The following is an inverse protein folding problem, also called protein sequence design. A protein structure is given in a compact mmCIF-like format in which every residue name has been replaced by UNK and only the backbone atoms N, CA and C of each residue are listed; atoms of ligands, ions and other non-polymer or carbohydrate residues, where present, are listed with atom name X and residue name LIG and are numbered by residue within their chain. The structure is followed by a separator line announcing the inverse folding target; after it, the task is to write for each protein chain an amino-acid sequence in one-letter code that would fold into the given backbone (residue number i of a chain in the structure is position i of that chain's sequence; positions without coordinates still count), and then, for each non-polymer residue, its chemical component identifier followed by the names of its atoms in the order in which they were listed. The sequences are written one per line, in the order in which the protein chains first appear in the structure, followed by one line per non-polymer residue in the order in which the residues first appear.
data_IF_682807340345
#
_entry.id   IF_682807340345
#
_cell.length_a   1.000
_cell.length_b   1.000
_cell.length_c   1.000
_cell.angle_alpha   90.00
_cell.angle_beta   90.00
_cell.angle_gamma   90.00
#
_symmetry.space_group_name_H-M   'P 1'
#
loop_
_entity.id
_entity.type
_entity.pdbx_description
1 polymer ?
#
# COMPACT_ATOMS: atom_id res chain seq x y z
N UNK A 1 -16.60 0.28 -7.90
CA UNK A 1 -14.94 0.46 -8.64
C UNK A 1 -15.43 -0.88 -9.41
N UNK A 2 -14.87 -0.46 -10.63
CA UNK A 2 -15.05 -0.76 -11.74
C UNK A 2 -13.23 -1.99 -11.56
N UNK A 3 -13.96 -3.56 -12.27
CA UNK A 3 -13.07 -4.87 -12.12
C UNK A 3 -12.62 -5.04 -13.73
N UNK A 4 -11.57 -4.97 -13.67
CA UNK A 4 -11.07 -5.53 -15.04
C UNK A 4 -10.22 -6.60 -15.10
N UNK A 5 -10.41 -8.00 -15.67
CA UNK A 5 -9.64 -9.17 -15.58
C UNK A 5 -8.53 -8.84 -16.81
N UNK A 6 -7.37 -9.33 -16.84
CA UNK A 6 -6.74 -9.42 -17.84
C UNK A 6 -6.10 -10.34 -18.25
N UNK A 7 -6.14 -11.03 -19.73
CA UNK A 7 -5.81 -11.96 -20.48
C UNK A 7 -4.20 -12.90 -20.75
N UNK A 8 -3.84 -11.70 -20.32
CA UNK A 8 -2.26 -11.74 -20.41
C UNK A 8 -1.68 -10.85 -20.08
N UNK A 9 0.19 -11.02 -19.81
CA UNK A 9 0.75 -9.91 -19.31
C UNK A 9 0.88 -8.45 -20.28
N UNK A 10 0.61 -8.80 -21.88
CA UNK A 10 0.78 -7.78 -22.47
C UNK A 10 -0.87 -6.50 -22.48
N UNK A 11 -1.87 -7.75 -22.10
CA UNK A 11 -3.10 -6.58 -21.68
C UNK A 11 -2.91 -6.08 -20.69
N UNK A 12 -2.00 -6.52 -19.42
CA UNK A 12 -1.89 -5.68 -18.24
C UNK A 12 -1.11 -4.73 -18.94
N UNK A 13 0.18 -4.73 -19.38
CA UNK A 13 1.00 -3.17 -19.89
C UNK A 13 0.43 -2.49 -20.40
N UNK A 14 -0.32 -2.84 -21.78
CA UNK A 14 -1.27 -1.82 -22.22
C UNK A 14 -2.65 -1.34 -21.35
N UNK A 15 -3.17 -2.01 -20.37
CA UNK A 15 -4.25 -1.58 -19.45
C UNK A 15 -3.37 -0.50 -18.23
N UNK A 16 -1.95 -0.76 -18.19
CA UNK A 16 -1.66 0.02 -16.98
C UNK A 16 -0.80 1.01 -17.69
N UNK A 17 -0.69 1.09 -18.87
CA UNK A 17 -0.49 2.45 -19.31
C UNK A 17 -1.24 3.26 -19.39
N UNK A 18 -2.49 3.46 -19.62
CA UNK A 18 -3.27 4.47 -19.30
C UNK A 18 -3.87 4.96 -17.59
N UNK A 19 -2.88 4.68 -16.93
CA UNK A 19 -2.85 4.97 -15.84
C UNK A 19 -1.95 6.16 -15.42
N UNK A 20 -1.54 6.79 -16.18
CA UNK A 20 -0.10 7.73 -15.76
C UNK A 20 -0.52 8.89 -14.45
N UNK A 21 0.47 8.41 -13.69
CA UNK A 21 0.60 9.18 -12.49
C UNK A 21 -0.37 8.93 -10.84
N UNK A 22 -0.98 7.49 -11.40
CA UNK A 22 -1.93 6.64 -11.18
C UNK A 22 -0.74 5.83 -9.67
N UNK A 23 -1.45 5.62 -8.80
CA UNK A 23 -0.35 4.76 -7.69
C UNK A 23 -1.00 3.18 -7.44
N UNK A 24 -0.77 2.75 -7.57
CA UNK A 24 -0.24 0.83 -7.77
C UNK A 24 -0.26 0.35 -6.25
N UNK A 25 -1.58 -1.06 -6.21
CA UNK A 25 -0.83 -2.15 -5.29
C UNK A 25 -1.68 -3.28 -5.15
N UNK A 26 -0.31 -4.03 -5.50
CA UNK A 26 -0.66 -5.74 -5.45
C UNK A 26 -0.91 -6.23 -3.91
N UNK A 27 -1.80 -7.04 -4.42
CA UNK A 27 -2.48 -8.17 -3.54
C UNK A 27 -2.55 -10.06 -3.79
N UNK A 28 -2.22 -10.48 -3.25
CA UNK A 28 -1.85 -12.22 -3.48
C UNK A 28 -3.17 -13.02 -3.65
N UNK A 29 -4.25 -11.86 -3.56
CA UNK A 29 -5.35 -12.59 -3.61
C UNK A 29 -6.59 -11.79 -3.78
N UNK A 30 -7.41 -11.85 -4.82
CA UNK A 30 -8.10 -11.55 -5.47
C UNK A 30 -9.27 -11.07 -4.86
N UNK A 31 -9.79 -11.66 -3.95
CA UNK A 31 -10.84 -11.51 -3.30
C UNK A 31 -10.83 -10.38 -2.04
N UNK A 32 -9.23 -10.28 -1.79
CA UNK A 32 -9.19 -9.82 -0.64
C UNK A 32 -9.64 -8.01 -0.81
N UNK A 33 -10.01 -7.01 -0.06
CA UNK A 33 -10.45 -5.20 0.14
C UNK A 33 -9.16 -5.08 0.54
N UNK A 34 -9.21 -3.54 -0.23
CA UNK A 34 -8.15 -3.03 0.45
C UNK A 34 -8.18 -2.45 1.90
N UNK A 35 -7.59 -3.09 2.71
CA UNK A 35 -7.50 -2.92 4.03
C UNK A 35 -6.52 -2.74 4.69
N UNK A 36 -5.96 -1.69 5.53
CA UNK A 36 -4.56 -1.80 6.13
C UNK A 36 -4.18 -3.19 7.20
N UNK A 37 -2.87 -2.87 7.74
CA UNK A 37 -2.70 -4.28 8.60
C UNK A 37 -3.21 -3.89 9.77
N UNK A 38 -3.72 -3.32 10.75
CA UNK A 38 -4.78 -2.49 11.40
C UNK A 38 -6.15 -2.82 11.07
N UNK A 39 -6.46 -2.40 10.58
CA UNK A 39 -7.85 -3.06 10.19
C UNK A 39 -8.27 -4.57 9.85
N UNK A 40 -7.52 -4.74 9.57
CA UNK A 40 -7.57 -6.63 9.09
C UNK A 40 -6.65 -7.05 10.91
N UNK A 41 -6.28 -6.61 11.26
CA UNK A 41 -5.96 -7.51 12.92
C UNK A 41 -7.32 -6.91 13.51
N UNK A 42 -7.89 -5.66 13.77
CA UNK A 42 -8.60 -5.30 14.76
C UNK A 42 -10.31 -6.20 13.90
N UNK A 43 -10.41 -6.58 12.68
CA UNK A 43 -11.33 -7.17 12.34
C UNK A 43 -11.62 -8.75 12.99
N UNK A 44 -10.23 -9.20 12.75
CA UNK A 44 -9.87 -10.46 13.33
C UNK A 44 -10.12 -10.60 14.90
N UNK A 45 -9.69 -9.53 15.65
CA UNK A 45 -9.26 -9.89 16.89
C UNK A 45 -9.93 -8.52 18.10
N UNK A 46 -10.97 -8.05 17.35
CA UNK A 46 -11.61 -6.55 18.37
C UNK A 46 -12.84 -6.64 17.53
N UNK A 47 -14.07 -7.61 17.75
CA UNK A 47 -15.56 -7.14 17.81
C UNK A 47 -15.59 -5.79 18.02
N UNK A 48 -15.57 -5.08 18.99
CA UNK A 48 -16.06 -3.94 19.74
C UNK A 48 -15.33 -2.95 18.85
N UNK A 49 -15.78 -2.52 17.71
CA UNK A 49 -15.59 -1.49 16.38
C UNK A 49 -15.22 0.26 17.45
N UNK A 50 -15.93 0.19 18.53
CA UNK A 50 -16.08 1.58 19.15
C UNK A 50 -14.58 1.88 20.29
N UNK A 51 -13.86 0.60 20.51
CA UNK A 51 -12.48 0.71 21.19
C UNK A 51 -10.99 0.75 20.05
N UNK A 52 -11.49 0.49 18.70
CA UNK A 52 -10.48 1.02 17.75
C UNK A 52 -9.86 1.62 18.00
N UNK A 53 -10.40 3.04 17.92
CA UNK A 53 -9.35 4.12 17.85
C UNK A 53 -8.67 4.21 19.00
N UNK A 54 -9.23 3.97 20.47
CA UNK A 54 -8.68 4.26 21.39
C UNK A 54 -7.27 3.06 21.52
N UNK A 55 -7.62 1.70 21.19
CA UNK A 55 -6.39 1.09 20.94
C UNK A 55 -5.21 1.28 20.09
N UNK A 56 -5.58 2.02 18.72
CA UNK A 56 -4.58 2.27 17.88
C UNK A 56 -3.74 3.24 18.81
N UNK A 57 -4.60 4.54 19.35
CA UNK A 57 -4.05 5.44 19.81
C UNK A 57 -2.76 5.17 21.43
N UNK A 58 -3.24 4.06 21.63
CA UNK A 58 -2.52 3.42 22.76
C UNK A 58 -1.35 2.76 22.14
N UNK A 59 -1.37 2.44 21.21
CA UNK A 59 -0.93 1.30 20.65
C UNK A 59 0.81 2.26 19.85
N UNK A 60 0.14 2.93 19.27
CA UNK A 60 1.54 4.32 18.79
C UNK A 60 2.23 4.95 19.95
N UNK A 61 1.24 5.16 21.57
CA UNK A 61 1.89 5.76 22.49
C UNK A 61 2.87 4.80 23.47
N UNK A 62 2.60 3.56 23.14
CA UNK A 62 3.33 2.44 23.70
C UNK A 62 4.68 2.26 23.13
N UNK A 63 4.42 2.18 21.76
CA UNK A 63 5.41 2.28 20.66
C UNK A 63 6.32 3.65 20.65
N UNK A 64 5.97 4.49 20.47
CA UNK A 64 6.63 5.70 20.97
C UNK A 64 7.66 5.99 22.64
N UNK A 65 6.78 4.88 23.46
CA UNK A 65 7.32 5.43 24.99
C UNK A 65 8.89 4.38 25.04
N UNK A 66 8.36 3.55 24.35
CA UNK A 66 9.72 1.90 24.10
C UNK A 66 11.18 2.49 23.19
N UNK A 67 10.30 2.93 21.71
CA UNK A 67 11.26 2.54 20.44
C UNK A 67 12.27 3.58 20.43
N UNK A 68 12.37 4.44 21.80
CA UNK A 68 13.75 5.60 21.66
C UNK A 68 14.24 5.28 22.35
N UNK A 69 14.34 3.82 22.72
CA UNK A 69 15.52 2.62 23.18
C UNK A 69 16.65 1.69 21.86
N UNK A 70 15.58 2.32 21.13
CA UNK A 70 15.96 1.19 19.86
C UNK A 70 16.16 2.01 18.19
N UNK A 71 16.19 3.46 18.74
CA UNK A 71 16.41 4.25 17.44
C UNK A 71 17.55 4.63 17.92
N UNK A 72 18.89 5.74 16.54
CA UNK A 72 19.61 6.23 16.75
C UNK A 72 19.44 7.79 17.01
N UNK A 73 18.04 7.74 16.77
CA UNK A 73 17.50 9.30 16.56
C UNK A 73 16.27 9.20 17.24
N UNK A 74 16.05 9.03 18.63
CA UNK A 74 14.21 9.51 18.91
C UNK A 74 13.40 10.05 18.32
N UNK A 75 14.22 11.81 18.33
CA UNK A 75 13.24 12.94 18.03
C UNK A 75 12.35 12.35 16.46
N UNK A 76 12.58 11.44 15.44
CA UNK A 76 11.84 11.19 14.66
C UNK A 76 10.59 10.44 15.02
N UNK A 77 10.60 9.96 16.30
CA UNK A 77 9.42 9.50 16.92
C UNK A 77 7.78 10.34 16.79
N UNK A 78 8.59 11.80 16.48
CA UNK A 78 7.25 13.03 17.56
C UNK A 78 7.13 13.35 16.18
N UNK A 79 7.10 12.74 15.10
CA UNK A 79 6.65 12.94 13.63
C UNK A 79 5.46 11.65 13.64
N UNK A 80 4.28 11.86 13.71
CA UNK A 80 2.96 10.41 13.72
C UNK A 80 2.76 9.72 12.71
N UNK A 81 3.29 10.42 11.19
CA UNK A 81 3.42 9.49 9.83
C UNK A 81 4.65 8.58 9.56
N UNK A 82 5.91 9.38 10.38
CA UNK A 82 7.26 8.41 10.49
C UNK A 82 7.03 7.57 11.54
N UNK A 83 6.48 7.92 12.87
CA UNK A 83 6.06 6.63 14.06
C UNK A 83 5.79 5.47 13.64
N UNK A 84 4.67 6.07 12.76
CA UNK A 84 3.88 4.78 11.95
C UNK A 84 4.32 4.34 10.90
N UNK A 85 5.57 4.72 9.96
CA UNK A 85 6.06 3.72 9.17
C UNK A 85 7.34 3.25 9.69
N UNK A 86 7.53 4.32 10.60
CA UNK A 86 8.50 2.85 11.78
C UNK A 86 8.15 1.64 12.18
N UNK A 87 6.98 1.81 12.54
CA UNK A 87 6.11 0.55 13.44
C UNK A 87 5.72 -0.38 12.10
N UNK A 88 5.41 -0.40 11.01
CA UNK A 88 5.08 -0.80 10.00
C UNK A 88 6.06 -1.34 9.31
N UNK A 89 7.51 -1.22 8.89
CA UNK A 89 8.51 -1.56 9.04
C UNK A 89 9.06 -2.46 9.72
N UNK A 90 8.55 -2.53 11.49
CA UNK A 90 8.72 -3.85 12.30
C UNK A 90 7.79 -4.89 12.58
N UNK A 91 6.82 -4.46 11.38
CA UNK A 91 6.09 -5.79 11.40
C UNK A 91 4.47 -4.98 12.39
N UNK A 92 4.52 -4.02 13.21
CA UNK A 92 3.23 -3.79 14.03
C UNK A 92 2.12 -3.48 13.19
N UNK A 93 1.01 -3.60 13.47
CA UNK A 93 -0.50 -3.09 12.77
C UNK A 93 -0.58 -1.70 12.88
N UNK A 94 -0.73 -1.11 11.31
CA UNK A 94 -0.74 0.50 11.47
C UNK A 94 -1.99 0.37 10.10
N UNK A 95 -2.31 1.73 10.40
CA UNK A 95 -3.41 2.12 9.58
C UNK A 95 -3.14 2.58 7.77
N UNK A 96 -1.63 2.75 7.88
CA UNK A 96 -1.03 2.90 6.22
C UNK A 96 -1.33 2.02 5.73
N UNK A 97 -1.35 2.09 3.91
CA UNK A 97 -1.16 1.37 3.23
C UNK A 97 -0.52 1.35 1.95
N UNK A 98 0.94 0.87 2.01
CA UNK A 98 2.08 0.45 1.16
C UNK A 98 1.52 0.57 -0.92
N UNK A 99 1.47 1.73 -1.71
CA UNK A 99 1.60 1.42 -2.99
C UNK A 99 2.60 2.50 -3.29
N UNK A 100 2.93 1.73 -4.71
CA UNK A 100 4.31 2.29 -5.26
C UNK A 100 3.54 2.74 -6.94
N UNK A 101 4.25 3.66 -7.77
CA UNK A 101 4.27 4.49 -8.47
C UNK A 101 4.54 3.66 -9.70
N UNK A 102 5.32 2.64 -9.65
CA UNK A 102 5.20 1.62 -10.60
C UNK A 102 4.24 0.75 -10.37
N UNK A 103 3.27 -0.05 -11.80
CA UNK A 103 2.51 -0.91 -12.19
C UNK A 103 3.44 -2.48 -11.78
N UNK A 104 4.09 -2.04 -12.63
CA UNK A 104 5.29 -3.65 -12.43
C UNK A 104 5.71 -3.81 -11.30
N UNK A 105 5.87 -2.64 -10.19
CA UNK A 105 6.42 -3.39 -8.59
C UNK A 105 4.40 -3.79 -7.69
N UNK A 106 3.56 -2.95 -8.39
CA UNK A 106 2.97 -3.30 -7.64
C UNK A 106 2.27 -4.81 -8.20
N UNK A 107 2.57 -5.22 -9.45
CA UNK A 107 2.68 -6.76 -10.28
C UNK A 107 3.76 -7.63 -9.50
N UNK A 108 4.49 -7.14 -9.36
CA UNK A 108 5.74 -7.91 -8.69
C UNK A 108 4.95 -8.51 -6.81
N UNK A 109 4.54 -7.24 -6.32
CA UNK A 109 4.01 -8.01 -4.70
C UNK A 109 2.79 -8.75 -5.16
N UNK A 110 1.79 -8.64 -6.47
CA UNK A 110 0.53 -9.43 -6.91
C UNK A 110 1.03 -10.64 -6.95
N UNK A 111 1.90 -11.05 -7.33
CA UNK A 111 2.54 -12.25 -8.37
C UNK A 111 3.27 -13.16 -7.33
N UNK A 112 4.46 -12.55 -6.68
CA UNK A 112 5.75 -13.06 -6.02
C UNK A 112 5.30 -14.50 -5.21
N UNK A 113 4.50 -14.92 -4.68
CA UNK A 113 4.23 -15.82 -3.87
C UNK A 113 2.31 -16.38 -4.43
N UNK A 114 2.17 -15.77 -5.08
CA UNK A 114 0.92 -16.14 -5.62
C UNK A 114 0.31 -17.88 -5.75
N UNK A 115 -1.01 -18.11 -5.04
CA UNK A 115 -1.43 -19.54 -5.40
C UNK A 115 -2.56 -19.19 -5.94
N UNK A 116 -3.50 -18.24 -6.15
CA UNK A 116 -4.55 -18.03 -6.50
C UNK A 116 -4.55 -16.60 -7.75
N UNK A 117 -5.55 -16.54 -8.08
CA UNK A 117 -5.49 -15.31 -8.73
C UNK A 117 -5.62 -14.13 -7.83
N UNK A 118 -4.77 -12.90 -8.51
CA UNK A 118 -4.37 -12.35 -7.69
C UNK A 118 -5.15 -10.98 -7.78
N UNK A 119 -4.82 -9.14 -7.62
CA UNK A 119 -5.42 -8.48 -7.85
C UNK A 119 -4.24 -6.89 -7.58
N UNK A 120 -4.90 -5.90 -8.67
CA UNK A 120 -3.51 -4.67 -8.45
C UNK A 120 -4.72 -4.12 -8.22
N UNK A 121 -4.55 -3.15 -6.91
CA UNK A 121 -5.53 -1.47 -7.05
C UNK A 121 -4.57 -0.33 -7.45
N UNK A 122 -5.88 0.25 -8.29
CA UNK A 122 -5.05 1.39 -9.39
C UNK A 122 -5.78 2.85 -8.65
N UNK A 123 -5.09 3.52 -7.80
CA UNK A 123 -5.72 5.02 -7.20
C UNK A 123 -5.47 6.15 -7.87
N UNK A 124 -6.43 6.94 -8.37
CA UNK A 124 -6.54 7.90 -9.40
C UNK A 124 -5.68 9.14 -8.09
N UNK A 125 -4.61 8.95 -8.32
CA UNK A 125 -3.82 10.07 -7.51
C UNK A 125 -3.93 11.45 -8.03
N UNK A 126 -3.81 11.53 -9.40
CA UNK A 126 -3.53 13.00 -10.10
C UNK A 126 -5.05 13.49 -10.04
N UNK A 127 -6.48 12.95 -9.59
CA UNK A 127 -7.79 13.58 -9.36
C UNK A 127 -7.69 13.88 -7.96
N UNK A 128 -7.00 13.58 -6.88
CA UNK A 128 -6.75 13.60 -5.40
C UNK A 128 -6.04 14.48 -5.36
N UNK A 129 -5.13 14.38 -6.07
CA UNK A 129 -3.87 16.01 -5.87
C UNK A 129 -4.82 17.44 -6.41
N UNK A 130 -4.63 17.33 -7.72
CA UNK A 130 -5.76 18.39 -8.66
C UNK A 130 -7.25 18.87 -8.05
N UNK A 131 -7.69 18.48 -7.26
CA UNK A 131 -8.98 18.73 -6.56
C UNK A 131 -10.38 18.02 -7.24
N UNK A 132 -9.96 17.46 -7.92
CA UNK A 132 -11.07 16.51 -9.44
C UNK A 132 -11.62 15.84 -8.20
N UNK A 133 -11.28 15.49 -7.25
CA UNK A 133 -12.14 14.73 -6.49
C UNK A 133 -11.98 15.32 -4.95
N UNK A 134 -12.95 15.23 -4.45
CA UNK A 134 -13.53 15.83 -3.01
C UNK A 134 -14.29 14.82 -2.06
N UNK A 135 -13.92 14.93 -0.89
CA UNK A 135 -15.32 14.20 0.25
C UNK A 135 -16.56 14.81 0.05
N UNK A 136 -17.64 14.14 -0.73
CA UNK A 136 -18.85 14.92 -0.54
C UNK A 136 -19.42 15.88 0.30
N UNK A 137 -19.07 15.40 1.66
CA UNK A 137 -19.86 15.88 2.67
C UNK A 137 -18.60 16.62 3.67
N UNK A 138 -17.74 17.31 3.31
CA UNK A 138 -16.64 18.23 3.08
C UNK A 138 -16.04 18.26 2.61
N UNK A 139 -16.07 19.20 1.22
CA UNK A 139 -15.08 19.13 -0.20
C UNK A 139 -14.09 20.43 0.73
N UNK A 140 -14.06 20.61 1.94
CA UNK A 140 -12.75 21.77 1.97
C UNK A 140 -11.48 20.89 2.58
N UNK A 141 -11.90 19.27 3.17
CA UNK A 141 -10.79 18.28 2.93
C UNK A 141 -9.87 18.10 2.42
N UNK A 142 -9.49 18.90 1.39
CA UNK A 142 -8.29 18.51 0.30
C UNK A 142 -6.94 17.99 0.83
N UNK A 143 -6.36 17.36 0.10
CA UNK A 143 -5.21 16.29 0.05
C UNK A 143 -4.43 17.33 0.93
N UNK A 144 -3.72 18.78 0.17
CA UNK A 144 -3.03 19.55 1.21
C UNK A 144 -3.71 20.05 2.71
N UNK A 145 -5.07 20.40 2.80
CA UNK A 145 -5.14 20.33 4.24
C UNK A 145 -5.39 19.68 5.10
N UNK A 146 -5.76 17.98 4.96
CA UNK A 146 -5.50 17.19 5.52
C UNK A 146 -4.05 16.63 5.74
N UNK A 147 -3.12 17.09 4.53
CA UNK A 147 -1.79 16.47 5.15
C UNK A 147 -1.17 16.37 6.40
N UNK A 148 -0.64 14.95 7.12
CA UNK A 148 -0.34 14.20 7.74
C UNK A 148 0.67 15.00 8.67
N UNK A 149 1.79 15.54 7.21
CA UNK A 149 3.05 16.02 7.74
C UNK A 149 2.91 17.52 8.64
N UNK A 150 2.25 17.95 8.42
CA UNK A 150 1.28 19.36 9.06
C UNK A 150 1.53 19.08 10.49
N UNK A 151 2.26 19.27 11.72
CA UNK A 151 1.67 19.09 12.52
C UNK A 151 0.35 19.37 13.18
N UNK A 152 0.05 18.41 14.15
CA UNK A 152 -1.39 18.20 14.62
C UNK A 152 -2.91 17.53 13.39
N UNK A 153 -1.97 17.72 12.41
CA UNK A 153 -3.37 17.00 11.01
C UNK A 153 -3.53 15.21 11.16
N UNK A 154 -2.12 14.65 11.72
CA UNK A 154 -2.72 12.93 12.01
C UNK A 154 -3.46 13.34 13.10
N UNK A 155 -3.92 13.62 14.43
CA UNK A 155 -4.40 13.60 15.00
C UNK A 155 -5.98 14.23 14.94
N UNK A 156 -5.93 15.39 13.99
CA UNK A 156 -7.17 16.07 14.00
C UNK A 156 -8.03 15.46 12.84
N UNK A 157 -7.15 14.32 12.16
CA UNK A 157 -7.83 14.47 10.43
C UNK A 157 -7.58 12.70 10.79
N UNK A 158 -7.11 11.95 11.19
CA UNK A 158 -7.24 10.78 10.97
C UNK A 158 -6.83 9.61 12.26
N UNK A 159 -6.37 10.09 13.72
CA UNK A 159 -6.63 9.14 14.80
C UNK A 159 -7.87 9.67 15.62
N UNK A 160 -8.41 10.59 14.86
CA UNK A 160 -9.91 10.68 15.48
C UNK A 160 -11.11 9.64 14.57
N UNK A 161 -10.82 8.89 13.75
CA UNK A 161 -11.16 7.98 13.59
C UNK A 161 -12.63 8.08 12.89
N UNK A 162 -12.60 9.62 12.29
CA UNK A 162 -14.46 10.34 12.09
C UNK A 162 -14.31 10.72 10.92
N UNK A 163 -13.31 11.04 9.83
CA UNK A 163 -13.21 11.51 8.79
C UNK A 163 -13.34 10.45 7.58
N UNK A 164 -14.56 10.52 6.99
CA UNK A 164 -13.98 9.28 5.70
C UNK A 164 -13.30 10.22 4.54
N UNK A 165 -11.47 10.21 4.54
CA UNK A 165 -11.22 10.83 3.83
C UNK A 165 -10.10 10.05 3.47
N UNK A 166 -9.37 10.25 2.29
CA UNK A 166 -7.83 9.51 1.63
C UNK A 166 -7.00 10.58 1.79
N UNK A 167 -5.79 10.64 2.15
CA UNK A 167 -4.49 11.03 2.09
C UNK A 167 -3.66 10.17 1.52
N UNK A 168 -2.65 10.80 0.36
CA UNK A 168 -1.67 9.63 0.13
C UNK A 168 -0.03 11.17 -0.27
N UNK A 169 0.84 10.09 -0.12
CA UNK A 169 2.40 10.79 -0.51
C UNK A 169 3.14 10.06 0.69
N UNK A 170 4.59 10.50 0.16
CA UNK A 170 5.47 10.29 0.52
C UNK A 170 5.48 10.94 2.39
N UNK A 171 6.30 10.37 3.31
CA UNK A 171 6.80 10.74 4.25
C UNK A 171 7.93 12.21 3.88
N UNK A 172 8.38 12.69 4.52
CA UNK A 172 9.05 14.02 4.53
C UNK A 172 10.72 13.25 4.23
N UNK A 173 10.94 12.39 5.05
CA UNK A 173 12.57 11.47 4.89
C UNK A 173 12.01 10.44 4.75
N UNK A 174 12.66 9.94 2.95
CA UNK A 174 12.25 7.81 2.83
C UNK A 174 13.28 7.26 3.25
N UNK A 175 12.78 5.93 3.55
CA UNK A 175 13.96 4.79 3.27
C UNK A 175 14.68 4.38 2.49
N UNK A 176 15.30 3.70 2.58
CA UNK A 176 16.19 3.23 1.15
C UNK A 176 15.25 2.13 0.50
N UNK A 177 13.95 1.46 1.07
CA UNK A 177 13.46 0.26 0.97
C UNK A 177 11.91 0.97 0.25
N UNK A 178 11.81 2.17 0.86
CA UNK A 178 10.32 3.09 0.05
C UNK A 178 10.87 3.83 -1.11
N UNK A 179 12.20 4.16 -1.12
CA UNK A 179 12.90 4.44 -2.47
C UNK A 179 13.24 3.58 -3.60
N UNK A 180 13.59 2.32 -3.35
CA UNK A 180 14.01 1.25 -4.17
C UNK A 180 12.25 0.42 -4.83
N UNK A 181 11.50 0.90 -3.95
CA UNK A 181 9.92 0.45 -4.38
C UNK A 181 9.18 1.09 -5.19
N UNK A 182 9.94 2.65 -5.50
CA UNK A 182 9.17 3.56 -5.87
C UNK A 182 7.63 4.05 -5.09
N UNK A 183 8.02 3.35 -3.54
CA UNK A 183 6.95 3.76 -2.46
C UNK A 183 5.88 4.97 -2.19
N UNK A 184 4.91 4.94 -2.29
CA UNK A 184 4.08 6.25 -1.55
C UNK A 184 3.39 5.55 -0.42
N UNK A 185 2.41 6.37 0.47
CA UNK A 185 1.66 5.83 1.11
C UNK A 185 0.43 6.32 1.14
N UNK A 186 -0.52 5.60 1.67
CA UNK A 186 -2.37 5.71 1.78
C UNK A 186 -2.32 6.29 2.93
N UNK A 187 -3.43 6.80 3.66
CA UNK A 187 -3.65 7.16 4.78
C UNK A 187 -5.26 7.04 4.83
N UNK A 188 -6.04 6.05 5.23
CA UNK A 188 -7.41 6.09 5.26
C UNK A 188 -7.82 7.04 6.69
N UNK A 189 -8.56 8.36 6.80
CA UNK A 189 -8.73 8.86 8.04
C UNK A 189 -10.21 8.12 8.87
N UNK A 190 -10.56 7.18 7.92
CA UNK A 190 -10.93 6.01 8.85
C UNK A 190 -10.72 4.55 8.76
N UNK A 191 -10.70 3.97 9.57
CA UNK A 191 -10.18 2.38 9.58
C UNK A 191 -10.97 1.16 9.84
N UNK A 192 -12.35 1.61 9.74
CA UNK A 192 -13.35 0.18 9.79
C UNK A 192 -14.12 -0.35 9.16
N UNK A 193 -13.74 0.16 7.35
CA UNK A 193 -14.20 -0.14 6.17
C UNK A 193 -13.22 0.22 5.34
N UNK A 194 -12.90 -0.88 4.36
CA UNK A 194 -12.32 -0.64 3.27
C UNK A 194 -12.12 0.80 2.31
N UNK A 195 -10.96 1.35 1.70
CA UNK A 195 -10.61 2.23 1.12
C UNK A 195 -11.35 2.34 0.08
N UNK A 196 -12.24 1.21 -0.89
CA UNK A 196 -12.61 1.44 -1.90
C UNK A 196 -14.21 2.32 -1.03
N UNK A 197 -14.67 1.83 -0.17
CA UNK A 197 -15.95 2.36 0.85
C UNK A 197 -15.73 4.30 0.74
N UNK A 198 -14.56 4.18 1.30
CA UNK A 198 -14.18 5.72 1.57
C UNK A 198 -13.92 6.28 0.24
N UNK A 199 -13.61 6.09 -0.60
CA UNK A 199 -13.43 6.73 -2.30
C UNK A 199 -15.44 6.93 -2.71
N UNK A 200 -15.95 6.61 -2.25
CA UNK A 200 -17.43 6.01 -2.48
C UNK A 200 -17.80 7.29 -2.25
N UNK A 201 -17.37 7.66 -1.25
CA UNK A 201 -18.21 9.18 -0.19
C UNK A 201 -17.24 10.55 -1.33
N UNK A 202 -16.37 10.15 -2.25
CA UNK A 202 -16.44 11.21 -2.82
C UNK A 202 -16.82 11.75 -4.42
N UNK A 203 -16.67 13.06 -4.37
CA UNK A 203 -17.21 13.67 -5.58
C UNK A 203 -16.26 13.71 -6.85
N UNK A 204 -16.33 13.08 -8.28
CA UNK A 204 -15.52 13.55 -9.06
C UNK A 204 -16.45 12.62 -10.54
N UNK A 205 -15.82 13.35 -11.11
CA UNK A 205 -16.06 12.83 -12.92
C UNK A 205 -15.57 11.44 -13.09
N UNK A 206 -14.29 11.49 -12.57
CA UNK A 206 -13.56 10.29 -13.21
C UNK A 206 -13.89 8.88 -12.02
N UNK A 207 -12.94 7.64 -12.85
CA UNK A 207 -12.82 6.93 -11.90
C UNK A 207 -11.72 6.90 -10.92
N UNK A 208 -12.15 6.88 -9.16
CA UNK A 208 -10.61 6.77 -8.06
C UNK A 208 -10.22 5.81 -8.00
N UNK A 209 -10.49 4.59 -7.98
CA UNK A 209 -9.94 3.18 -8.16
C UNK A 209 -11.19 2.38 -8.68
N UNK A 210 -9.37 1.48 -9.59
CA UNK A 210 -9.61 0.60 -10.65
C UNK A 210 -9.19 -0.79 -9.45
N UNK A 211 -9.84 -1.95 -10.15
CA UNK A 211 -9.01 -3.04 -9.72
C UNK A 211 -8.79 -3.88 -10.80
N UNK A 212 -7.44 -4.22 -11.20
CA UNK A 212 -7.16 -5.49 -11.95
C UNK A 212 -6.78 -7.03 -11.74
N UNK A 213 -7.57 -7.82 -12.16
CA UNK A 213 -7.20 -8.94 -11.66
C UNK A 213 -6.47 -9.78 -12.81
N UNK A 214 -4.99 -10.61 -12.33
CA UNK A 214 -4.28 -11.05 -12.58
C UNK A 214 -4.52 -12.30 -12.50
N UNK A 215 -4.96 -13.10 -13.20
CA UNK A 215 -4.99 -15.01 -13.26
C UNK A 215 -3.91 -15.60 -12.71
N UNK A 216 -4.23 -16.64 -12.00
CA UNK A 216 -2.94 -17.55 -11.06
C UNK A 216 -2.16 -17.98 -12.55
N UNK A 217 -2.53 -18.10 -13.80
CA UNK A 217 -1.86 -18.81 -15.08
C UNK A 217 -0.62 -17.97 -15.47
N UNK A 218 -1.42 -16.01 -15.16
CA UNK A 218 -0.50 -15.30 -15.62
C UNK A 218 1.05 -15.15 -14.83
N UNK A 219 1.16 -16.01 -13.73
CA UNK A 219 2.23 -15.75 -13.14
C UNK A 219 3.71 -16.06 -13.26
N UNK A 220 3.42 -17.08 -14.32
CA UNK A 220 5.00 -17.64 -14.23
C UNK A 220 4.99 -16.81 -15.61
N UNK A 221 4.37 -15.94 -16.67
CA UNK A 221 5.13 -15.70 -17.97
C UNK A 221 5.72 -14.16 -17.06
N UNK A 222 4.36 -13.31 -16.44
CA UNK A 222 4.72 -12.16 -15.69
C UNK A 222 5.78 -12.18 -14.69
N UNK A 223 6.33 -13.11 -13.67
CA UNK A 223 7.54 -12.88 -13.32
C UNK A 223 8.25 -12.77 -13.94
N UNK A 224 8.89 -13.56 -15.36
CA UNK A 224 9.78 -14.02 -15.70
C UNK A 224 10.25 -12.34 -16.39
N UNK A 225 8.98 -11.80 -17.28
CA UNK A 225 9.53 -10.46 -17.22
C UNK A 225 9.76 -9.13 -16.50
N UNK A 226 9.21 -9.48 -15.14
CA UNK A 226 9.05 -8.56 -14.28
C UNK A 226 11.20 -8.86 -13.48
N UNK A 227 11.24 -10.20 -13.44
CA UNK A 227 12.63 -10.00 -13.23
C UNK A 227 13.32 -9.61 -14.36
N UNK A 228 12.98 -9.58 -15.89
CA UNK A 228 13.72 -9.13 -16.86
C UNK A 228 13.96 -7.53 -16.80
N UNK A 229 12.76 -6.88 -16.40
CA UNK A 229 13.01 -5.32 -16.07
C UNK A 229 13.74 -5.22 -14.21
N UNK A 230 14.28 -5.98 -13.99
CA UNK A 230 15.16 -6.22 -12.94
C UNK A 230 14.07 -5.47 -11.32
N UNK A 231 12.63 -6.42 -11.59
CA UNK A 231 12.08 -6.11 -10.47
C UNK A 231 12.12 -7.46 -9.82
N UNK A 232 13.10 -7.63 -8.50
CA UNK A 232 12.99 -8.73 -8.11
C UNK A 232 13.06 -8.47 -6.05
N UNK A 233 13.23 -9.52 -5.68
CA UNK A 233 13.47 -8.96 -4.07
C UNK A 233 14.54 -8.26 -3.97
N UNK A 234 16.25 -8.45 -4.19
CA UNK A 234 16.71 -8.30 -4.34
C UNK A 234 17.15 -6.63 -4.60
N UNK A 235 16.28 -6.35 -5.38
CA UNK A 235 16.13 -4.89 -6.04
C UNK A 235 14.79 -3.82 -5.43
N UNK A 236 14.14 -4.41 -4.76
CA UNK A 236 13.30 -3.77 -3.86
C UNK A 236 13.26 -3.78 -2.54
N UNK A 237 14.53 -4.77 -1.87
CA UNK A 237 14.72 -4.86 -0.93
C UNK A 237 16.20 -4.85 -0.35
N UNK A 238 17.00 -3.46 -0.32
CA UNK A 238 18.57 -3.75 -0.22
C UNK A 238 19.15 -4.37 0.46
N UNK A 239 18.92 -4.90 1.39
CA UNK A 239 19.47 -5.86 2.46
C UNK A 239 19.51 -7.10 2.61
N UNK A 240 19.96 -7.73 3.56
CA UNK A 240 19.68 -9.17 3.62
C UNK A 240 18.37 -10.06 3.85
N UNK A 241 17.76 -9.48 4.16
CA UNK A 241 15.60 -10.05 4.21
C UNK A 241 15.62 -9.95 2.31
N UNK A 242 16.42 -9.12 1.83
CA UNK A 242 15.72 -9.24 -0.22
C UNK A 242 16.64 -10.14 -0.56
N UNK A 243 18.14 -10.26 0.07
CA UNK A 243 19.23 -11.26 -0.44
C UNK A 243 17.94 -13.21 0.06
N UNK A 244 17.58 -13.28 1.02
CA UNK A 244 17.41 -14.38 1.62
C UNK A 244 15.71 -14.45 0.58
N UNK A 245 15.10 -13.23 0.80
CA UNK A 245 13.73 -13.66 -0.31
C UNK A 245 14.34 -13.91 -2.18
N UNK A 246 15.45 -13.20 -2.43
CA UNK A 246 14.89 -13.53 -3.64
C UNK A 246 15.64 -14.97 -4.25
N UNK A 247 16.07 -15.75 -3.17
CA UNK A 247 16.72 -17.46 -3.67
C UNK A 247 15.43 -17.88 -4.27
N UNK A 248 14.13 -17.70 -3.30
CA UNK A 248 12.79 -18.72 -3.62
C UNK A 248 12.64 -18.36 -5.28
N UNK A 249 13.17 -17.33 -5.40
CA UNK A 249 12.43 -16.94 -7.13
C UNK A 249 14.05 -17.97 -7.88
N UNK A 250 15.35 -17.54 -7.45
CA UNK A 250 16.24 -18.14 -8.09
C UNK A 250 16.00 -19.56 -8.52
N UNK A 251 15.58 -20.36 -7.50
CA UNK A 251 15.53 -21.65 -7.40
C UNK A 251 13.93 -21.67 -8.50
N UNK A 252 13.07 -21.44 -8.05
CA UNK A 252 11.73 -21.57 -9.28
C UNK A 252 12.28 -21.17 -10.62
N UNK A 253 12.89 -19.86 -10.93
CA UNK A 253 12.98 -19.66 -12.26
C UNK A 253 14.20 -19.36 -12.88
N UNK A 254 15.59 -19.42 -12.30
CA UNK A 254 16.54 -18.89 -12.89
C UNK A 254 17.72 -20.42 -12.72
N UNK A 255 17.33 -21.34 -11.81
CA UNK A 255 18.39 -22.71 -12.01
C UNK A 255 17.32 -23.75 -12.05
N UNK A 256 16.66 -23.94 -13.74
CA UNK A 256 15.66 -24.79 -13.79
C UNK A 256 16.93 -26.04 -13.85
N UNK A 257 16.88 -27.10 -13.37
CA UNK A 257 17.82 -28.48 -13.25
C UNK A 257 17.32 -28.47 -14.92
N UNK A 258 19.14 -28.54 -15.48
CA UNK A 258 19.48 -29.02 -16.82
C UNK A 258 18.94 -30.70 -16.47
N UNK A 259 18.02 -30.58 -17.67
CA UNK A 259 17.11 -32.17 -17.54
C UNK A 259 18.34 -32.78 -18.53
N UNK A 260 19.12 -33.74 -18.00
CA UNK A 260 19.81 -34.16 -18.48
C UNK A 260 18.84 -35.38 -19.04
N UNK A 261 18.82 -35.59 -20.53
CA UNK A 261 18.33 -35.95 -21.33
C UNK A 261 18.33 -35.74 -23.01
#
# INVERSE_FOLDING_TARGET
MDTTVVESWKDFMELSSRFEGWAFRGQQDARWHLQSSLSRYLHAYVSDKEQWRSREARAIRIFRRKAHNHVPWPELLHDDLRCLGLMQHHGAPTRLLDFTKSPFVAAFFALERATSDSAIFALNTPALYDDRARPRHAPWLTRDTIDPRVKGNMEKYFLGNDNEVVWFGEPEEMDGRLIAQSGTLVVPGVIDRPLHRILDGYESDEPLLRKIVLPVALRADAMKWLYRMNVTNASLFPDLDGLARSIAVEIEMVWPTQTLG
#
